data_IF_711616562646
#
_entry.id   IF_711616562646
#
_cell.length_a   1.000
_cell.length_b   1.000
_cell.length_c   1.000
_cell.angle_alpha   90.00
_cell.angle_beta   90.00
_cell.angle_gamma   90.00
#
_symmetry.space_group_name_H-M   'P 1'
#
loop_
_entity.id
_entity.type
_entity.pdbx_description
1 polymer ?
#
# COMPACT_ATOMS: atom_id res chain seq x y z
N UNK A 1 -4.08 15.23 75.66
CA UNK A 1 -3.41 15.62 75.08
C UNK A 1 -2.04 14.57 73.70
N UNK A 2 -3.18 13.87 73.32
CA UNK A 2 -2.82 12.25 72.40
C UNK A 2 -2.69 12.46 71.18
N UNK A 3 -1.57 12.38 69.96
CA UNK A 3 -1.80 12.46 68.73
C UNK A 3 -1.64 10.87 68.54
N UNK A 4 -2.81 10.81 68.05
CA UNK A 4 -3.20 9.22 67.42
C UNK A 4 -2.81 9.12 66.06
N UNK A 5 -1.61 7.95 65.83
CA UNK A 5 -0.63 8.27 64.68
C UNK A 5 -1.37 6.70 63.76
N UNK A 6 -1.92 6.72 62.99
CA UNK A 6 -3.05 6.20 61.96
C UNK A 6 -1.98 5.63 61.17
N UNK A 7 -1.97 4.29 60.34
CA UNK A 7 -0.64 3.88 59.38
C UNK A 7 -1.16 3.93 57.93
N UNK A 8 0.36 4.47 57.68
CA UNK A 8 0.17 4.56 56.21
C UNK A 8 0.95 3.50 55.65
N UNK A 9 0.75 2.42 56.01
CA UNK A 9 1.38 1.07 55.46
C UNK A 9 0.14 -0.12 54.49
N UNK A 10 -1.04 0.84 53.92
CA UNK A 10 -1.65 -0.07 53.30
C UNK A 10 -1.72 0.18 51.38
N UNK A 11 -1.12 1.81 51.20
CA UNK A 11 -0.60 2.19 49.56
C UNK A 11 0.62 1.29 49.12
N UNK A 12 1.59 0.71 49.85
CA UNK A 12 2.29 0.08 49.20
C UNK A 12 2.47 -1.88 48.86
N UNK A 13 1.62 -2.18 49.61
CA UNK A 13 1.24 -3.60 49.18
C UNK A 13 0.48 -4.03 48.11
N UNK A 14 -0.36 -2.59 47.31
CA UNK A 14 -0.65 -2.61 45.70
C UNK A 14 0.22 -2.22 44.79
N UNK A 15 1.10 -1.19 45.03
CA UNK A 15 1.72 -0.37 44.06
C UNK A 15 2.59 -1.15 43.48
N UNK A 16 3.86 -1.92 44.62
CA UNK A 16 4.50 -3.41 43.94
C UNK A 16 3.81 -4.35 43.05
N UNK A 17 3.30 -5.36 42.99
CA UNK A 17 2.60 -6.53 42.50
C UNK A 17 2.27 -5.42 41.05
N UNK A 18 1.45 -4.25 40.73
CA UNK A 18 1.21 -3.11 39.72
C UNK A 18 2.27 -3.41 39.11
N UNK A 19 3.12 -2.40 39.36
CA UNK A 19 4.68 -2.30 38.84
C UNK A 19 5.61 -3.43 38.35
N UNK A 20 5.40 -4.79 39.22
CA UNK A 20 6.26 -5.86 38.80
C UNK A 20 4.85 -6.72 37.38
N UNK A 21 3.34 -6.58 37.52
CA UNK A 21 2.85 -7.00 36.17
C UNK A 21 3.26 -6.27 35.03
N UNK A 22 3.10 -4.64 35.76
CA UNK A 22 3.54 -3.54 34.27
C UNK A 22 4.94 -3.90 33.70
N UNK A 23 5.98 -3.92 34.11
CA UNK A 23 7.10 -4.83 33.78
C UNK A 23 6.96 -5.96 33.10
N UNK A 24 6.37 -6.70 33.44
CA UNK A 24 5.89 -8.32 33.16
C UNK A 24 5.63 -8.03 31.79
N UNK A 25 4.56 -7.13 31.58
CA UNK A 25 3.81 -6.81 30.35
C UNK A 25 4.60 -6.25 28.95
N UNK A 26 5.42 -4.76 30.23
CA UNK A 26 6.67 -4.06 29.43
C UNK A 26 7.58 -4.99 28.55
N UNK A 27 8.16 -6.32 29.42
CA UNK A 27 8.87 -7.29 29.08
C UNK A 27 8.43 -8.05 28.30
N UNK A 28 7.74 -8.47 28.12
CA UNK A 28 6.76 -9.40 27.13
C UNK A 28 6.66 -8.56 25.63
N UNK A 29 5.83 -7.14 25.75
CA UNK A 29 6.10 -6.91 24.49
C UNK A 29 7.19 -6.58 24.00
N UNK A 30 9.01 -6.39 24.42
CA UNK A 30 9.70 -6.12 23.85
C UNK A 30 9.96 -7.32 23.73
N UNK A 31 9.94 -8.43 24.36
CA UNK A 31 10.51 -9.61 23.86
C UNK A 31 10.03 -10.45 22.72
N UNK A 32 8.74 -9.60 22.37
CA UNK A 32 7.65 -10.41 21.06
C UNK A 32 8.22 -9.84 20.14
N UNK A 33 8.56 -8.08 19.69
CA UNK A 33 8.81 -7.43 18.96
C UNK A 33 10.51 -7.86 18.51
N UNK A 34 11.00 -8.11 19.30
CA UNK A 34 12.53 -9.22 19.28
C UNK A 34 12.52 -9.78 18.79
N UNK A 35 11.39 -10.97 19.11
CA UNK A 35 11.24 -12.33 17.87
C UNK A 35 11.31 -12.04 16.73
N UNK A 36 10.34 -11.18 16.52
CA UNK A 36 9.99 -10.43 15.14
C UNK A 36 11.28 -10.27 14.27
N UNK A 37 11.65 -9.32 14.72
CA UNK A 37 13.76 -8.72 14.12
C UNK A 37 13.96 -9.49 14.02
N UNK A 38 14.22 -10.39 15.23
CA UNK A 38 15.57 -11.65 15.43
C UNK A 38 15.00 -12.20 14.13
N UNK A 39 13.82 -12.82 13.95
CA UNK A 39 13.35 -13.55 12.67
C UNK A 39 13.55 -13.27 11.66
N UNK A 40 12.96 -12.18 11.34
CA UNK A 40 13.68 -11.22 9.88
C UNK A 40 15.14 -11.11 9.84
N UNK A 41 16.03 -10.94 10.65
CA UNK A 41 17.52 -11.05 10.34
C UNK A 41 17.77 -12.69 10.29
N UNK A 42 16.91 -13.75 10.46
CA UNK A 42 17.56 -15.01 9.86
C UNK A 42 17.24 -15.51 8.98
N UNK A 43 16.16 -14.85 8.50
CA UNK A 43 15.51 -15.03 6.95
C UNK A 43 15.93 -13.98 5.93
N UNK A 44 17.46 -13.20 6.15
CA UNK A 44 17.70 -12.17 5.24
C UNK A 44 19.07 -12.84 4.57
N UNK A 45 19.28 -14.02 4.88
CA UNK A 45 20.33 -14.74 4.16
C UNK A 45 20.31 -15.06 2.85
N UNK A 46 18.96 -16.08 2.53
CA UNK A 46 17.90 -16.92 1.59
C UNK A 46 17.21 -15.34 1.11
N UNK A 47 17.14 -14.38 0.60
CA UNK A 47 16.05 -13.32 0.69
C UNK A 47 16.01 -13.36 -1.01
N UNK A 48 17.54 -12.93 -1.64
CA UNK A 48 18.03 -12.85 -3.09
C UNK A 48 17.64 -14.17 -3.33
N UNK A 49 17.70 -15.01 -2.92
CA UNK A 49 17.29 -16.65 -3.80
C UNK A 49 15.88 -16.65 -3.62
N UNK A 50 14.89 -16.13 -2.86
CA UNK A 50 13.23 -15.93 -2.89
C UNK A 50 12.96 -14.97 -4.19
N UNK A 51 13.35 -13.63 -4.29
CA UNK A 51 12.88 -13.09 -5.26
C UNK A 51 13.76 -12.88 -6.79
N UNK A 52 14.68 -14.26 -6.79
CA UNK A 52 15.48 -14.54 -8.48
C UNK A 52 13.96 -15.18 -8.81
N UNK A 53 14.01 -14.80 -9.89
CA UNK A 53 12.71 -15.14 -10.79
C UNK A 53 13.24 -16.65 -11.23
N UNK A 54 12.19 -17.66 -11.35
CA UNK A 54 12.65 -18.45 -12.42
C UNK A 54 13.49 -18.43 -13.86
N UNK A 55 14.22 -19.46 -14.02
CA UNK A 55 14.02 -19.39 -15.57
C UNK A 55 14.24 -20.56 -16.35
N UNK A 56 13.90 -20.60 -17.37
CA UNK A 56 12.70 -19.80 -17.63
C UNK A 56 11.82 -19.80 -16.83
N UNK A 57 11.03 -18.41 -17.15
CA UNK A 57 9.69 -17.81 -16.25
C UNK A 57 8.54 -18.72 -17.35
N UNK A 58 7.83 -19.66 -16.69
CA UNK A 58 6.67 -20.14 -17.57
C UNK A 58 5.33 -19.40 -17.46
N UNK A 59 4.97 -18.99 -18.58
CA UNK A 59 3.52 -18.22 -18.37
C UNK A 59 2.77 -18.67 -17.16
N UNK A 60 1.96 -17.74 -16.16
CA UNK A 60 1.09 -18.45 -15.64
C UNK A 60 -0.30 -17.43 -15.96
N UNK A 61 -1.29 -18.12 -15.22
CA UNK A 61 -2.38 -17.60 -15.09
C UNK A 61 -2.27 -16.12 -13.86
N UNK A 62 -3.42 -15.43 -14.53
CA UNK A 62 -3.45 -14.19 -13.24
C UNK A 62 -3.61 -15.34 -11.69
N UNK A 63 -2.75 -14.55 -10.23
CA UNK A 63 -2.92 -15.17 -9.47
C UNK A 63 -2.20 -16.24 -9.47
N UNK A 64 -1.59 -16.91 -10.61
CA UNK A 64 -0.80 -18.40 -9.97
C UNK A 64 0.45 -18.04 -8.96
N UNK A 65 0.00 -19.26 -8.46
CA UNK A 65 1.55 -19.37 -7.32
C UNK A 65 2.60 -19.84 -7.70
N UNK A 66 3.45 -19.01 -7.67
CA UNK A 66 4.70 -19.62 -8.40
C UNK A 66 5.71 -20.09 -7.21
N UNK A 67 5.71 -19.37 -6.09
CA UNK A 67 6.56 -20.23 -4.66
C UNK A 67 6.05 -19.20 -3.71
N UNK A 68 6.09 -19.73 -2.65
CA UNK A 68 5.71 -19.55 -1.19
C UNK A 68 6.84 -19.69 0.61
N UNK A 69 6.79 -18.93 0.79
CA UNK A 69 7.74 -19.57 1.88
C UNK A 69 6.68 -18.88 3.47
N UNK A 70 7.08 -19.45 4.16
CA UNK A 70 6.59 -19.28 5.74
C UNK A 70 7.54 -18.66 6.74
N UNK A 71 7.47 -17.21 7.06
CA UNK A 71 7.85 -16.54 7.46
C UNK A 71 8.24 -16.64 9.27
N UNK A 72 9.05 -16.65 9.85
CA UNK A 72 9.37 -16.85 11.04
C UNK A 72 9.30 -15.60 11.78
N UNK A 73 9.78 -14.63 11.03
CA UNK A 73 10.02 -13.47 11.75
C UNK A 73 8.38 -12.61 11.85
N UNK A 74 7.65 -12.95 12.46
CA UNK A 74 6.34 -12.59 12.18
C UNK A 74 5.49 -11.73 13.70
N UNK A 75 4.35 -10.94 13.01
CA UNK A 75 3.56 -10.62 13.90
C UNK A 75 2.70 -10.84 15.28
N UNK A 76 2.68 -10.51 16.04
CA UNK A 76 2.45 -11.62 17.75
C UNK A 76 1.09 -12.52 17.24
N UNK A 77 0.74 -13.62 17.62
CA UNK A 77 -0.09 -14.04 17.06
C UNK A 77 -1.10 -14.20 15.44
N UNK A 78 -0.01 -13.98 14.79
CA UNK A 78 0.28 -14.32 13.56
C UNK A 78 0.97 -15.57 12.82
N UNK A 79 0.33 -16.42 11.26
CA UNK A 79 1.04 -15.93 10.72
C UNK A 79 1.46 -16.22 9.32
N UNK A 80 2.47 -15.96 8.84
CA UNK A 80 3.11 -14.90 7.36
C UNK A 80 3.78 -16.31 6.32
N UNK A 81 3.52 -15.45 5.03
CA UNK A 81 4.24 -15.93 4.22
C UNK A 81 4.58 -15.18 3.13
N UNK A 82 5.67 -15.04 2.67
CA UNK A 82 6.40 -14.63 1.73
C UNK A 82 6.00 -15.14 -0.29
N UNK A 83 5.51 -14.15 -0.49
CA UNK A 83 4.38 -15.45 -1.96
C UNK A 83 5.27 -14.78 -3.07
N UNK A 84 5.35 -15.25 -4.26
CA UNK A 84 5.70 -14.85 -5.73
C UNK A 84 4.37 -15.58 -6.57
N UNK A 85 3.68 -14.76 -7.47
CA UNK A 85 2.97 -14.98 -7.81
C UNK A 85 2.98 -14.30 -9.64
N UNK A 86 2.08 -14.89 -10.01
CA UNK A 86 1.96 -14.76 -12.01
C UNK A 86 0.52 -13.26 -11.87
N UNK A 87 0.31 -12.12 -12.68
CA UNK A 87 0.09 -11.50 -12.38
C UNK A 87 0.23 -10.73 -14.06
N UNK A 88 -0.69 -9.09 -14.42
CA UNK A 88 -1.16 -8.80 -15.58
C UNK A 88 -0.61 -7.44 -15.48
N UNK A 89 0.35 -7.09 -16.49
CA UNK A 89 0.57 -5.28 -16.53
C UNK A 89 -0.82 -5.06 -17.83
N UNK A 90 -1.00 -3.61 -17.89
CA UNK A 90 -1.84 -3.05 -18.57
C UNK A 90 -2.03 -3.65 -20.03
N UNK A 91 -1.22 -4.17 -20.63
CA UNK A 91 -1.22 -4.77 -22.21
C UNK A 91 -1.51 -6.22 -22.00
N UNK A 92 -2.11 -6.64 -20.69
CA UNK A 92 -2.56 -7.98 -20.63
C UNK A 92 -1.18 -9.22 -20.25
N UNK A 93 0.21 -8.88 -20.27
CA UNK A 93 1.01 -9.58 -20.45
C UNK A 93 1.41 -9.81 -18.84
N UNK A 94 2.25 -11.35 -18.86
CA UNK A 94 2.49 -12.06 -17.87
C UNK A 94 3.41 -11.28 -17.19
N UNK A 95 3.73 -10.73 -15.90
CA UNK A 95 4.54 -10.20 -14.93
C UNK A 95 4.33 -11.07 -13.71
N UNK A 96 5.92 -11.15 -12.61
CA UNK A 96 6.20 -11.66 -11.78
C UNK A 96 5.60 -11.06 -10.58
N UNK A 97 5.11 -10.74 -9.45
CA UNK A 97 4.86 -10.15 -8.55
C UNK A 97 5.06 -11.08 -6.89
N UNK A 98 5.58 -10.28 -6.18
CA UNK A 98 5.77 -10.63 -4.84
C UNK A 98 4.69 -10.01 -3.75
N UNK A 99 4.32 -10.50 -2.41
CA UNK A 99 3.65 -9.91 -1.83
C UNK A 99 3.96 -11.06 -0.66
N UNK A 100 3.27 -10.12 0.90
CA UNK A 100 3.37 -10.79 2.26
C UNK A 100 1.70 -11.16 2.25
N UNK A 101 1.26 -12.19 2.94
CA UNK A 101 0.44 -12.47 3.42
C UNK A 101 0.38 -12.69 4.94
N UNK A 102 -0.13 -12.21 6.03
CA UNK A 102 -0.34 -12.45 7.14
C UNK A 102 -2.13 -12.67 7.53
N UNK A 103 -1.73 -13.67 8.28
CA UNK A 103 -2.93 -14.19 9.12
C UNK A 103 -3.37 -14.66 10.73
N UNK A 104 -4.23 -14.71 11.17
CA UNK A 104 -4.34 -14.52 12.63
C UNK A 104 -4.17 -16.06 13.13
N UNK A 105 -3.79 -16.63 13.87
CA UNK A 105 -3.82 -17.78 14.51
C UNK A 105 -5.10 -18.74 15.10
N UNK A 106 -6.06 -17.84 15.01
CA UNK A 106 -7.37 -17.90 15.46
C UNK A 106 -7.93 -19.02 14.83
N UNK A 107 -8.72 -19.73 14.76
CA UNK A 107 -9.89 -20.62 13.93
C UNK A 107 -10.31 -19.45 13.17
N UNK A 108 -10.17 -20.45 11.70
CA UNK A 108 -10.70 -19.54 10.03
C UNK A 108 -12.24 -20.06 10.79
N UNK A 109 -13.48 -18.92 10.03
CA UNK A 109 -14.48 -19.32 9.55
C UNK A 109 -14.80 -20.27 8.74
N UNK A 110 -15.89 -20.58 8.78
CA UNK A 110 -16.06 -22.19 8.14
C UNK A 110 -16.30 -22.16 6.37
N UNK A 111 -16.44 -20.18 6.24
CA UNK A 111 -16.23 -20.15 4.77
C UNK A 111 -15.13 -19.58 4.33
N UNK A 112 -13.93 -19.09 5.34
CA UNK A 112 -13.09 -18.84 4.99
C UNK A 112 -12.98 -17.41 5.36
N UNK A 113 -11.62 -16.50 5.78
CA UNK A 113 -11.68 -14.89 6.24
C UNK A 113 -11.55 -14.23 5.19
N UNK A 114 -12.41 -12.94 5.65
CA UNK A 114 -12.54 -11.89 4.55
C UNK A 114 -11.06 -11.67 4.46
N UNK A 115 -10.17 -11.32 2.91
CA UNK A 115 -9.17 -10.98 2.41
C UNK A 115 -9.11 -9.47 2.28
N UNK A 116 -8.19 -9.04 3.62
CA UNK A 116 -8.18 -7.53 3.36
C UNK A 116 -7.00 -7.26 2.40
N UNK A 117 -6.87 -7.16 0.80
CA UNK A 117 -6.03 -6.85 0.05
C UNK A 117 -5.35 -5.67 -0.10
N UNK A 118 -3.87 -5.04 0.73
CA UNK A 118 -3.30 -3.87 1.04
C UNK A 118 -2.65 -3.54 -0.22
N UNK A 119 -3.39 -2.25 -0.68
CA UNK A 119 -2.07 -1.56 -1.52
C UNK A 119 -1.21 -0.63 -0.47
N UNK A 120 0.24 -0.21 -0.92
CA UNK A 120 0.78 0.33 -0.17
C UNK A 120 1.24 1.44 -0.63
N UNK A 121 1.57 2.95 0.34
CA UNK A 121 2.01 4.12 -0.59
C UNK A 121 3.03 3.88 -1.18
N UNK A 122 3.87 5.13 -1.68
CA UNK A 122 4.90 5.13 -2.38
C UNK A 122 5.72 4.46 -1.54
N UNK A 123 6.65 3.53 -2.12
CA UNK A 123 8.38 2.96 -1.13
C UNK A 123 9.35 3.20 -2.19
N UNK A 124 9.20 3.57 -3.49
CA UNK A 124 10.21 3.74 -4.57
C UNK A 124 9.54 3.00 -5.65
N UNK A 125 10.52 2.77 -6.70
CA UNK A 125 10.21 1.76 -7.80
C UNK A 125 10.85 0.75 -8.50
N UNK A 126 12.54 0.58 -7.34
CA UNK A 126 13.42 -0.33 -8.12
C UNK A 126 13.20 -1.63 -7.22
N UNK A 127 13.48 -2.73 -8.07
CA UNK A 127 13.46 -3.46 -7.15
C UNK A 127 13.39 -4.10 -5.47
N UNK A 128 14.37 -3.45 -4.86
CA UNK A 128 14.96 -3.41 -3.81
C UNK A 128 14.01 -2.47 -2.96
N UNK A 129 12.93 -1.66 -3.77
CA UNK A 129 11.77 -0.84 -2.46
C UNK A 129 10.96 -1.58 -2.39
N UNK A 130 10.68 -2.45 -2.49
CA UNK A 130 9.32 -3.67 -2.46
C UNK A 130 9.24 -4.11 -1.21
N UNK A 131 7.87 -3.54 -0.48
CA UNK A 131 7.87 -3.64 1.28
C UNK A 131 8.19 -5.17 1.39
N UNK A 132 8.08 -6.33 0.68
CA UNK A 132 8.17 -7.48 1.33
C UNK A 132 9.57 -7.67 1.27
N UNK A 133 10.90 -6.87 0.43
CA UNK A 133 11.94 -7.41 0.55
C UNK A 133 12.94 -6.39 1.34
N UNK A 134 12.03 -5.22 2.02
CA UNK A 134 12.81 -4.68 3.08
C UNK A 134 12.80 -4.98 4.54
N UNK A 135 13.36 -4.32 5.57
CA UNK A 135 13.31 -4.88 7.16
C UNK A 135 12.23 -4.78 7.90
N UNK A 136 11.58 -5.97 7.80
CA UNK A 136 10.10 -6.24 8.85
C UNK A 136 9.50 -5.88 7.82
N UNK A 137 8.58 -6.91 7.33
CA UNK A 137 7.66 -6.22 5.86
C UNK A 137 6.37 -5.87 6.33
N UNK A 138 5.98 -5.85 7.45
CA UNK A 138 5.01 -5.78 8.17
C UNK A 138 4.49 -4.28 9.04
N UNK A 139 5.73 -3.47 9.28
CA UNK A 139 5.40 -2.28 10.00
C UNK A 139 5.05 -1.12 9.07
N UNK A 140 5.01 -1.35 7.80
CA UNK A 140 4.11 -0.04 7.43
C UNK A 140 2.90 -0.08 7.20
N UNK A 141 2.15 -1.49 7.17
CA UNK A 141 1.42 -1.64 6.95
C UNK A 141 -0.26 -1.34 7.48
N UNK A 142 -0.74 0.04 7.42
CA UNK A 142 -1.52 0.43 8.66
C UNK A 142 -3.03 -0.38 8.81
N UNK A 143 -2.68 -0.45 10.07
CA UNK A 143 -3.82 -0.93 10.93
C UNK A 143 -3.93 -2.49 10.68
N UNK A 144 -2.80 -3.18 10.19
CA UNK A 144 -2.67 -5.13 10.28
C UNK A 144 -3.14 -5.78 11.79
N UNK A 145 -2.72 -4.92 12.32
CA UNK A 145 -3.00 -5.65 14.12
C UNK A 145 -4.51 -5.49 14.48
N UNK A 146 -5.27 -4.64 14.29
CA UNK A 146 -6.67 -4.21 14.42
C UNK A 146 -7.73 -5.13 13.45
N UNK A 147 -7.29 -5.23 12.24
CA UNK A 147 -7.71 -5.85 10.84
C UNK A 147 -7.64 -8.08 11.24
N UNK A 148 -6.20 -8.05 11.65
CA UNK A 148 -6.05 -9.50 11.94
C UNK A 148 -7.00 -9.81 13.48
N UNK A 149 -7.19 -8.56 14.38
CA UNK A 149 -8.16 -8.94 15.34
C UNK A 149 -9.34 -9.27 15.24
N UNK A 150 -9.95 -8.93 13.90
CA UNK A 150 -11.03 -9.15 13.08
C UNK A 150 -11.17 -10.58 12.60
N UNK A 151 -10.14 -11.40 12.54
CA UNK A 151 -9.85 -12.77 12.06
C UNK A 151 -10.20 -12.44 10.60
N UNK A 152 -9.93 -11.16 10.26
CA UNK A 152 -9.49 -10.82 8.29
C UNK A 152 -7.76 -11.54 7.94
N UNK A 153 -7.44 -12.00 7.10
CA UNK A 153 -6.06 -12.43 6.27
C UNK A 153 -6.04 -10.72 5.76
N UNK A 154 -4.58 -10.94 5.62
CA UNK A 154 -4.42 -9.23 5.36
C UNK A 154 -3.27 -9.96 3.70
N UNK A 155 -3.22 -9.29 2.51
CA UNK A 155 -2.17 -9.66 1.91
C UNK A 155 -1.63 -8.04 1.27
N UNK A 156 -1.02 -8.15 1.41
CA UNK A 156 0.10 -6.45 1.16
C UNK A 156 0.99 -7.13 -0.48
N UNK A 157 0.59 -6.89 -0.87
CA UNK A 157 1.05 -6.78 -2.75
C UNK A 157 3.06 -5.62 -3.04
N UNK A 158 3.42 -6.11 -3.69
CA UNK A 158 4.79 -5.39 -4.15
C UNK A 158 4.50 -3.97 -5.24
N UNK A 159 3.84 -4.92 -5.99
CA UNK A 159 3.26 -4.34 -7.39
C UNK A 159 4.95 -4.68 -8.06
N UNK A 160 4.05 -5.08 -9.86
CA UNK A 160 5.20 -5.37 -11.05
C UNK A 160 5.88 -4.19 -10.85
N UNK A 161 7.34 -4.77 -11.04
CA UNK A 161 8.88 -4.23 -10.90
C UNK A 161 9.67 -3.33 -9.68
N UNK A 162 8.30 -3.86 -8.92
CA UNK A 162 9.02 -4.11 -7.66
C UNK A 162 9.33 -5.69 -7.25
N UNK A 163 10.56 -6.05 -6.22
CA UNK A 163 10.51 -7.10 -5.24
C UNK A 163 11.23 -8.03 -7.06
N UNK A 164 10.75 -8.14 -7.72
CA UNK A 164 11.49 -8.78 -9.04
C UNK A 164 11.79 -7.81 -10.38
N UNK A 165 12.15 -8.35 -11.40
CA UNK A 165 12.67 -7.54 -12.62
C UNK A 165 10.99 -7.44 -13.49
N UNK A 166 10.56 -6.62 -13.81
CA UNK A 166 9.39 -6.42 -14.34
C UNK A 166 9.40 -4.94 -14.98
N UNK A 167 8.22 -4.66 -16.03
CA UNK A 167 8.07 -3.47 -16.47
C UNK A 167 7.60 -2.45 -14.69
N UNK A 168 8.35 -1.36 -14.63
CA UNK A 168 7.98 -0.49 -13.61
C UNK A 168 6.15 -0.17 -13.99
N UNK A 169 5.66 -0.07 -12.87
CA UNK A 169 4.01 0.13 -12.31
C UNK A 169 3.87 1.23 -11.41
N UNK A 170 4.76 1.92 -11.34
CA UNK A 170 4.35 3.25 -10.58
C UNK A 170 3.44 4.13 -11.20
N UNK A 171 1.99 4.16 -9.99
CA UNK A 171 1.17 5.07 -10.95
C UNK A 171 0.33 4.26 -11.93
N UNK A 172 0.90 3.03 -12.54
CA UNK A 172 -0.09 2.60 -13.72
C UNK A 172 -1.21 1.98 -13.01
N UNK A 173 -2.44 2.96 -13.24
CA UNK A 173 -3.31 2.05 -12.48
C UNK A 173 -3.81 0.73 -12.87
N UNK A 174 -4.03 0.75 -14.45
CA UNK A 174 -4.23 -1.10 -14.87
C UNK A 174 -3.32 -2.21 -14.25
N UNK A 175 -2.27 -1.58 -14.00
CA UNK A 175 -1.37 -2.83 -13.39
C UNK A 175 -1.35 -3.06 -12.22
N UNK A 176 -1.13 -1.91 -11.39
CA UNK A 176 -1.38 -1.95 -9.89
C UNK A 176 -2.79 -2.74 -9.61
N UNK A 177 -3.47 -2.61 -10.31
CA UNK A 177 -5.10 -2.53 -9.87
C UNK A 177 -5.41 -4.31 -9.70
N UNK A 178 -4.88 -5.11 -11.19
CA UNK A 178 -4.84 -6.47 -11.30
C UNK A 178 -3.45 -7.11 -9.98
N UNK A 179 -2.70 -6.22 -9.80
CA UNK A 179 -1.29 -7.03 -9.11
C UNK A 179 -2.07 -7.41 -7.42
N UNK A 180 -3.01 -6.19 -7.26
CA UNK A 180 -4.24 -5.95 -5.82
C UNK A 180 -4.78 -6.92 -5.92
N UNK A 181 -5.12 -7.16 -7.43
CA UNK A 181 -6.77 -8.17 -6.79
C UNK A 181 -6.09 -9.77 -7.05
N UNK A 182 -4.52 -9.75 -7.88
CA UNK A 182 -4.06 -11.21 -7.95
C UNK A 182 -3.45 -11.49 -6.51
N UNK A 183 -3.00 -10.84 -6.10
CA UNK A 183 -2.54 -11.01 -4.44
C UNK A 183 -3.96 -11.83 -3.55
N UNK A 184 -4.89 -11.21 -3.83
CA UNK A 184 -5.73 -12.40 -3.59
C UNK A 184 -6.28 -14.01 -3.49
N UNK A 185 -6.12 -13.64 -5.26
CA UNK A 185 -6.02 -15.05 -5.58
C UNK A 185 -4.73 -16.06 -5.05
N UNK A 186 -3.23 -15.41 -5.21
CA UNK A 186 -2.28 -16.15 -4.40
C UNK A 186 -2.39 -16.20 -3.45
N UNK A 187 -3.22 -15.51 -2.48
CA UNK A 187 -3.18 -15.57 -1.07
C UNK A 187 -4.06 -16.92 -0.59
N UNK A 188 -5.11 -17.09 -1.79
CA UNK A 188 -5.85 -18.12 -1.62
C UNK A 188 -5.45 -19.53 -1.85
N UNK A 189 -4.04 -19.74 -2.56
CA UNK A 189 -3.78 -20.98 -3.23
C UNK A 189 -3.26 -21.29 -1.87
N UNK A 190 -2.74 -20.42 -0.24
CA UNK A 190 -2.10 -20.89 0.82
C UNK A 190 -3.06 -21.75 1.69
N UNK A 191 -3.07 -22.87 1.63
CA UNK A 191 -4.33 -23.84 2.75
C UNK A 191 -4.43 -23.58 3.76
N UNK A 192 -3.31 -22.93 4.60
CA UNK A 192 -3.26 -22.53 5.93
C UNK A 192 -3.74 -20.91 6.20
N UNK A 193 -3.90 -20.51 5.15
CA UNK A 193 -4.28 -18.90 5.57
C UNK A 193 -6.19 -18.97 5.33
N UNK A 194 -6.53 -20.11 4.79
CA UNK A 194 -8.45 -20.41 4.58
C UNK A 194 -8.84 -18.85 4.16
N UNK A 195 -8.15 -17.99 3.36
CA UNK A 195 -8.15 -17.11 2.40
C UNK A 195 -9.82 -17.38 1.48
N UNK A 196 -10.73 -16.77 1.98
CA UNK A 196 -12.12 -16.87 0.87
C UNK A 196 -12.00 -15.77 -0.02
N UNK A 197 -12.90 -15.73 -1.29
CA UNK A 197 -13.08 -14.57 -2.01
C UNK A 197 -13.90 -13.26 -1.64
N UNK A 198 -14.02 -13.40 -0.26
CA UNK A 198 -14.80 -12.02 0.34
C UNK A 198 -13.56 -10.86 0.21
N UNK A 199 -13.27 -9.84 -0.52
CA UNK A 199 -12.34 -8.90 -0.06
C UNK A 199 -12.64 -7.68 0.24
N UNK A 200 -12.18 -7.21 0.80
CA UNK A 200 -11.48 -5.66 1.53
C UNK A 200 -10.62 -4.85 1.21
N UNK A 201 -10.92 -4.06 0.07
CA UNK A 201 -9.61 -3.14 -0.47
C UNK A 201 -9.59 -2.53 0.34
N UNK A 202 -7.76 -1.64 0.65
CA UNK A 202 -7.14 -1.01 1.51
C UNK A 202 -6.53 -0.27 0.94
N UNK A 203 -6.14 1.22 1.10
CA UNK A 203 -5.02 1.31 0.66
C UNK A 203 -4.59 3.10 0.86
N UNK A 204 -3.76 3.47 0.40
CA UNK A 204 -3.25 5.30 1.17
C UNK A 204 -1.68 5.76 -0.35
N UNK A 205 -2.34 6.89 -0.50
CA UNK A 205 -1.23 7.56 -1.33
C UNK A 205 -1.60 6.59 -3.16
N UNK A 206 -0.40 6.51 -3.15
CA UNK A 206 -0.15 5.37 -4.76
C UNK A 206 -0.98 3.96 -4.27
N UNK A 207 -0.68 4.00 -3.14
CA UNK A 207 -1.94 2.26 -2.99
C UNK A 207 -3.25 2.87 -2.89
N UNK A 208 -3.59 3.96 -2.43
CA UNK A 208 -5.06 4.62 -2.20
C UNK A 208 -5.56 4.52 -4.17
N UNK A 209 -4.64 4.52 -4.68
CA UNK A 209 -4.64 4.70 -6.22
C UNK A 209 -5.14 3.42 -6.81
N UNK A 210 -4.21 2.50 -6.47
CA UNK A 210 -4.28 1.43 -7.12
C UNK A 210 -5.40 0.03 -6.29
N UNK A 211 -6.01 0.33 -4.74
CA UNK A 211 -7.12 -0.05 -4.60
C UNK A 211 -8.04 0.45 -5.38
N UNK A 212 -8.34 1.88 -6.01
CA UNK A 212 -9.44 2.55 -6.60
C UNK A 212 -9.23 1.80 -7.75
N UNK A 213 -8.24 1.53 -8.62
CA UNK A 213 -8.44 1.02 -9.88
C UNK A 213 -9.03 -0.73 -9.51
N UNK A 214 -8.44 -1.45 -9.00
CA UNK A 214 -8.77 -2.91 -8.65
C UNK A 214 -10.45 -3.12 -8.61
N UNK A 215 -10.96 -1.88 -8.03
CA UNK A 215 -12.66 -2.05 -7.65
C UNK A 215 -12.80 -1.64 -9.02
N UNK A 216 -12.80 -0.79 -9.66
CA UNK A 216 -13.25 -0.02 -11.20
C UNK A 216 -12.75 -1.58 -12.05
N UNK A 217 -12.13 -2.81 -11.77
CA UNK A 217 -11.88 -3.01 -13.17
C UNK A 217 -12.37 -4.92 -12.35
N UNK A 218 -12.66 -4.92 -11.07
CA UNK A 218 -12.85 -6.05 -10.37
C UNK A 218 -14.15 -7.35 -11.12
N UNK A 219 -15.37 -6.40 -11.20
CA UNK A 219 -15.92 -6.86 -12.24
C UNK A 219 -16.12 -7.56 -13.89
N UNK A 220 -14.84 -7.42 -13.89
CA UNK A 220 -14.29 -7.93 -15.58
C UNK A 220 -12.96 -8.66 -15.18
N UNK A 221 -12.19 -8.13 -14.54
CA UNK A 221 -10.80 -9.04 -14.53
C UNK A 221 -10.92 -10.05 -13.51
N UNK A 222 -11.69 -9.74 -12.41
CA UNK A 222 -11.53 -10.86 -10.85
C UNK A 222 -13.24 -11.18 -10.59
N UNK A 223 -13.98 -11.43 -11.86
CA UNK A 223 -15.43 -11.62 -11.42
C UNK A 223 -15.57 -12.32 -10.20
N UNK A 224 -14.71 -13.36 -9.85
CA UNK A 224 -14.85 -14.57 -8.60
C UNK A 224 -14.75 -14.08 -7.46
N UNK A 225 -14.12 -12.77 -7.36
CA UNK A 225 -13.91 -11.77 -6.39
C UNK A 225 -14.80 -11.02 -5.64
N UNK A 226 -15.47 -11.09 -4.51
CA UNK A 226 -16.61 -10.60 -3.87
C UNK A 226 -15.79 -9.39 -3.56
N UNK A 227 -15.93 -8.13 -3.55
CA UNK A 227 -15.61 -6.79 -3.19
C UNK A 227 -16.70 -6.37 -2.20
N UNK A 228 -16.46 -6.43 -1.18
CA UNK A 228 -17.20 -6.25 -0.03
C UNK A 228 -17.48 -4.53 0.54
N UNK A 229 -16.69 -4.05 0.41
CA UNK A 229 -15.97 -2.53 0.86
C UNK A 229 -14.49 -2.28 0.32
N UNK A 230 -14.48 -0.94 -0.04
CA UNK A 230 -13.41 -0.35 -0.59
C UNK A 230 -13.01 0.75 0.34
N UNK A 231 -11.81 0.92 1.00
CA UNK A 231 -11.42 2.25 1.63
C UNK A 231 -9.92 2.12 0.78
N UNK A 232 -10.00 3.65 1.05
CA UNK A 232 -8.98 4.60 0.51
C UNK A 232 -8.13 5.65 1.24
N UNK A 233 -7.17 5.73 1.82
CA UNK A 233 -6.56 7.37 2.75
C UNK A 233 -5.77 7.72 1.50
N UNK A 234 -6.50 9.28 1.52
CA UNK A 234 -5.27 10.22 0.89
C UNK A 234 -5.10 9.74 -0.72
N UNK A 235 -5.93 9.21 -1.26
CA UNK A 235 -5.62 8.28 -2.22
C UNK A 235 -5.30 9.51 -3.57
N UNK A 236 -4.02 8.87 -4.30
CA UNK A 236 -3.47 9.73 -5.55
C UNK A 236 -4.92 9.48 -6.37
N UNK A 237 -5.74 9.26 -6.43
CA UNK A 237 -7.06 9.64 -7.25
C UNK A 237 -7.28 10.64 -8.69
N UNK A 238 -6.32 11.90 -8.57
CA UNK A 238 -6.39 12.46 -9.74
C UNK A 238 -4.84 12.76 -9.71
N UNK A 239 -4.62 12.56 -10.98
CA UNK A 239 -2.85 12.62 -11.07
C UNK A 239 -2.87 14.34 -11.93
N UNK A 240 -3.70 14.32 -12.56
CA UNK A 240 -3.65 15.56 -13.13
C UNK A 240 -3.50 16.69 -12.08
N UNK A 241 -4.50 17.03 -11.16
CA UNK A 241 -4.54 17.68 -10.64
C UNK A 241 -3.46 17.25 -9.49
N UNK A 242 -3.18 16.53 -8.86
CA UNK A 242 -1.77 16.22 -7.75
C UNK A 242 -0.52 16.83 -8.89
N UNK A 243 -0.35 16.72 -10.16
CA UNK A 243 0.76 16.77 -10.64
C UNK A 243 0.55 18.32 -10.34
N UNK A 244 -0.31 18.88 -11.31
CA UNK A 244 -0.85 20.34 -11.35
C UNK A 244 -0.60 21.61 -9.93
N UNK A 245 -0.63 21.12 -8.72
CA UNK A 245 -0.51 21.32 -7.73
C UNK A 245 0.83 21.68 -7.04
N UNK A 246 1.70 20.56 -7.93
CA UNK A 246 3.19 20.02 -7.31
C UNK A 246 4.12 19.99 -8.69
N UNK A 247 4.06 21.05 -9.74
CA UNK A 247 4.87 21.78 -10.99
C UNK A 247 6.03 21.62 -10.49
N UNK A 248 6.41 22.59 -9.31
CA UNK A 248 7.85 23.77 -8.92
C UNK A 248 7.81 23.23 -7.45
N UNK A 249 7.44 22.10 -6.90
CA UNK A 249 8.50 21.73 -5.65
C UNK A 249 8.99 20.36 -5.74
N UNK A 250 9.34 20.00 -4.28
CA UNK A 250 10.36 18.83 -3.86
C UNK A 250 9.08 17.44 -4.45
N UNK A 251 7.81 17.83 -4.51
CA UNK A 251 7.22 16.52 -4.60
C UNK A 251 6.65 16.15 -6.07
N UNK A 252 6.48 17.47 -6.93
CA UNK A 252 6.59 16.73 -8.04
C UNK A 252 7.69 16.34 -8.87
N UNK A 253 9.36 17.19 -8.06
CA UNK A 253 10.35 16.09 -8.70
C UNK A 253 10.46 14.95 -8.20
N UNK A 254 10.02 14.37 -7.26
CA UNK A 254 10.02 13.47 -6.31
C UNK A 254 9.16 11.82 -7.31
N UNK A 255 7.77 12.56 -7.04
CA UNK A 255 6.78 11.57 -7.85
C UNK A 255 6.68 11.69 -8.88
N UNK A 256 7.01 12.75 -9.68
CA UNK A 256 7.42 12.62 -11.19
C UNK A 256 8.53 12.36 -11.28
N UNK A 257 9.69 11.84 -11.09
CA UNK A 257 10.78 11.10 -11.33
C UNK A 257 10.70 9.28 -11.13
N UNK A 258 9.73 9.12 -10.04
CA UNK A 258 9.24 7.50 -10.39
C UNK A 258 7.99 7.64 -11.66
N UNK A 259 6.95 8.63 -11.11
CA UNK A 259 5.82 8.58 -12.30
C UNK A 259 6.06 8.39 -14.29
N UNK A 260 7.26 9.70 -14.48
CA UNK A 260 7.45 9.85 -16.03
C UNK A 260 8.40 8.42 -16.06
N UNK A 261 9.35 8.33 -15.61
CA UNK A 261 9.83 7.48 -15.86
C UNK A 261 9.32 5.73 -16.19
N UNK A 262 8.16 5.34 -15.08
CA UNK A 262 7.08 4.42 -15.12
C UNK A 262 6.74 4.37 -16.52
N UNK A 263 5.82 5.34 -16.78
CA UNK A 263 4.79 6.04 -18.34
C UNK A 263 5.97 5.94 -19.52
N UNK A 264 7.44 6.36 -19.61
CA UNK A 264 7.75 6.13 -20.64
C UNK A 264 8.39 5.10 -20.87
N UNK A 265 8.32 3.54 -19.80
CA UNK A 265 8.56 2.34 -19.58
C UNK A 265 7.46 2.01 -20.65
N UNK A 266 6.28 2.04 -20.16
CA UNK A 266 5.70 1.05 -20.57
C UNK A 266 4.70 1.51 -21.81
N UNK A 267 4.48 2.65 -21.65
CA UNK A 267 3.59 3.73 -22.95
C UNK A 267 4.80 3.91 -24.04
N UNK A 268 5.97 3.85 -23.47
CA UNK A 268 6.91 4.87 -25.03
C UNK A 268 6.63 4.07 -26.22
N UNK A 269 6.70 2.80 -26.34
CA UNK A 269 6.77 1.74 -27.16
C UNK A 269 5.67 2.24 -28.29
N UNK A 270 4.11 2.17 -27.20
CA UNK A 270 2.65 1.99 -27.88
C UNK A 270 2.42 3.76 -28.53
N UNK A 271 2.52 4.45 -27.63
CA UNK A 271 2.11 6.20 -27.51
C UNK A 271 3.06 7.44 -28.41
N UNK A 272 2.45 7.37 -29.11
CA UNK A 272 3.28 8.58 -29.89
C UNK A 272 3.78 9.46 -28.86
N UNK A 273 5.20 9.78 -28.78
CA UNK A 273 5.20 11.39 -27.83
C UNK A 273 5.94 11.33 -26.27
N UNK A 274 5.25 10.00 -25.61
CA UNK A 274 5.49 9.61 -24.21
C UNK A 274 7.15 9.08 -24.35
N UNK A 275 7.96 10.25 -25.01
CA UNK A 275 9.19 10.14 -24.34
C UNK A 275 9.66 11.04 -23.29
N UNK A 276 10.84 11.01 -22.19
CA UNK A 276 10.64 11.78 -21.23
C UNK A 276 11.06 12.94 -21.93
N UNK A 277 11.70 13.57 -22.96
CA UNK A 277 12.38 14.51 -23.26
C UNK A 277 11.38 15.50 -23.72
N UNK A 278 9.78 14.87 -23.83
CA UNK A 278 8.71 15.93 -24.04
C UNK A 278 8.72 17.21 -23.24
N UNK A 279 8.49 16.48 -21.74
CA UNK A 279 8.51 17.19 -20.78
C UNK A 279 9.39 17.31 -19.77
N UNK A 280 10.42 16.50 -19.74
CA UNK A 280 11.52 16.94 -18.96
C UNK A 280 12.55 17.37 -19.45
N UNK A 281 13.22 17.93 -19.23
CA UNK A 281 14.38 18.66 -19.02
C UNK A 281 15.89 17.61 -19.14
N UNK A 282 16.89 17.68 -20.06
CA UNK A 282 17.68 16.83 -20.21
C UNK A 282 18.44 16.77 -19.00
N UNK A 283 18.31 17.61 -18.05
CA UNK A 283 19.32 17.79 -16.58
C UNK A 283 18.42 16.85 -15.55
N UNK A 284 16.97 16.82 -15.64
CA UNK A 284 16.00 15.75 -15.01
C UNK A 284 15.98 14.41 -15.55
N UNK A 285 16.46 14.21 -16.78
CA UNK A 285 16.22 13.18 -17.84
C UNK A 285 17.44 12.31 -17.56
N UNK A 286 18.60 13.25 -17.21
CA UNK A 286 20.43 12.44 -16.89
C UNK A 286 19.89 11.74 -15.01
N UNK A 287 18.78 12.19 -14.44
CA UNK A 287 19.37 12.08 -12.63
C UNK A 287 18.61 11.18 -12.19
N UNK A 288 17.42 10.93 -13.45
CA UNK A 288 16.06 9.75 -12.97
C UNK A 288 16.52 8.32 -12.73
N UNK A 289 17.84 7.92 -13.11
CA UNK A 289 18.25 6.61 -13.29
C UNK A 289 19.17 6.09 -11.58
N UNK A 290 19.56 7.48 -11.47
CA UNK A 290 20.06 7.76 -9.76
C UNK A 290 18.41 7.42 -8.61
N UNK A 291 17.64 8.68 -8.99
CA UNK A 291 16.67 8.87 -7.97
C UNK A 291 16.01 7.66 -8.14
N UNK A 292 15.23 7.10 -9.18
CA UNK A 292 14.67 5.84 -9.46
C UNK A 292 15.35 4.44 -8.64
N UNK A 293 16.93 4.80 -8.44
CA UNK A 293 17.60 3.52 -7.77
C UNK A 293 17.61 3.46 -5.89
N UNK A 294 16.87 4.33 -5.81
CA UNK A 294 16.14 5.13 -4.03
C UNK A 294 15.01 4.71 -3.57
N UNK A 295 15.19 4.24 -2.85
CA UNK A 295 13.43 3.58 -2.11
C UNK A 295 12.94 4.88 -1.38
N UNK A 296 11.84 5.38 -1.72
CA UNK A 296 11.44 6.53 -0.85
C UNK A 296 11.71 6.99 0.83
N UNK A 297 11.38 5.74 1.48
CA UNK A 297 11.37 5.90 2.76
C UNK A 297 12.58 5.78 3.51
N UNK A 298 13.66 4.89 2.56
CA UNK A 298 15.17 4.84 3.36
C UNK A 298 16.19 5.81 2.52
N UNK A 299 15.71 6.44 1.64
CA UNK A 299 16.33 7.59 1.39
C UNK A 299 16.09 9.06 1.03
N UNK A 300 15.17 9.62 1.60
CA UNK A 300 14.85 10.66 1.47
C UNK A 300 15.65 11.61 1.50
N UNK A 301 16.95 11.90 1.96
CA UNK A 301 17.60 13.13 2.65
C UNK A 301 18.20 13.28 0.71
N UNK A 302 18.95 11.61 0.55
CA UNK A 302 19.60 11.73 -0.92
C UNK A 302 19.32 11.81 -1.74
N UNK A 303 17.45 11.72 -1.60
CA UNK A 303 16.52 11.98 -3.11
C UNK A 303 16.33 13.65 -2.99
N UNK A 304 16.41 14.40 -1.84
CA UNK A 304 16.19 15.87 -1.52
C UNK A 304 17.42 16.53 -2.05
N UNK A 305 18.56 15.64 -1.52
CA UNK A 305 19.59 16.12 -2.12
C UNK A 305 20.06 16.37 -4.02
N UNK A 306 19.26 15.36 -4.28
CA UNK A 306 19.07 14.93 -5.76
C UNK A 306 18.25 16.11 -6.37
N UNK A 307 17.28 16.04 -5.68
CA UNK A 307 16.15 16.38 -6.41
C UNK A 307 15.91 18.35 -6.20
N UNK A 308 16.08 18.56 -5.46
CA UNK A 308 15.88 20.15 -5.03
C UNK A 308 16.76 20.80 -5.68
N UNK A 309 18.16 20.33 -6.55
CA UNK A 309 18.46 21.39 -7.71
C UNK A 309 17.49 21.24 -8.51
N UNK A 310 16.74 20.23 -8.96
CA UNK A 310 15.51 20.23 -9.91
C UNK A 310 14.55 20.95 -9.83
N UNK A 311 14.04 21.75 -8.55
CA UNK A 311 12.45 22.51 -8.46
C UNK A 311 13.11 23.61 -9.52
N UNK A 312 11.94 23.54 -10.07
CA UNK A 312 11.61 24.89 -11.36
C UNK A 312 12.31 24.55 -12.64
N UNK A 313 13.26 23.44 -12.50
CA UNK A 313 13.70 23.00 -13.57
C UNK A 313 13.48 21.53 -14.00
N UNK A 314 12.87 21.06 -13.58
CA UNK A 314 12.26 19.41 -13.83
C UNK A 314 11.90 19.07 -15.06
N UNK A 315 10.56 20.36 -15.34
CA UNK A 315 9.90 20.20 -16.70
C UNK A 315 10.54 21.09 -17.74
N UNK A 316 10.26 20.61 -18.97
CA UNK A 316 10.55 20.92 -20.24
C UNK A 316 9.43 21.63 -20.94
N UNK A 317 8.03 21.22 -20.55
CA UNK A 317 6.65 21.38 -20.77
C UNK A 317 5.63 21.13 -19.40
N UNK A 318 4.67 21.48 -19.51
CA UNK A 318 4.24 21.17 -18.13
C UNK A 318 3.21 20.04 -18.82
N UNK A 319 3.85 19.35 -17.84
CA UNK A 319 2.99 17.50 -17.93
C UNK A 319 1.50 17.58 -18.55
N UNK A 320 0.55 18.20 -17.34
CA UNK A 320 -0.57 18.69 -17.62
C UNK A 320 -1.61 19.26 -18.38
N UNK A 321 -1.00 19.74 -19.68
CA UNK A 321 -1.24 20.26 -20.46
C UNK A 321 -0.54 20.16 -21.80
N UNK A 322 0.11 19.13 -22.13
CA UNK A 322 1.12 18.51 -22.80
C UNK A 322 1.00 17.25 -23.45
N UNK A 323 0.40 16.89 -23.98
CA UNK A 323 0.12 15.70 -25.48
C UNK A 323 1.32 14.83 -25.21
N UNK A 324 1.24 13.65 -25.19
CA UNK A 324 0.12 12.43 -24.72
C UNK A 324 0.50 12.45 -23.18
N UNK A 325 1.12 13.26 -22.21
CA UNK A 325 0.74 13.05 -21.09
C UNK A 325 0.24 14.12 -19.44
N UNK A 326 -0.70 14.59 -20.74
CA UNK A 326 -1.64 14.82 -19.85
C UNK A 326 -2.96 13.91 -20.15
N UNK A 327 -3.12 13.69 -20.87
CA UNK A 327 -3.65 11.93 -21.57
C UNK A 327 -3.76 10.79 -20.67
N UNK A 328 -2.41 10.76 -20.73
CA UNK A 328 -1.75 9.46 -19.57
C UNK A 328 -1.62 9.72 -18.09
N UNK A 329 -2.12 11.25 -17.57
CA UNK A 329 -2.08 11.69 -16.21
C UNK A 329 -3.51 11.35 -15.72
N UNK A 330 -4.48 11.56 -17.10
CA UNK A 330 -5.86 11.87 -17.26
C UNK A 330 -6.51 9.96 -17.03
N UNK A 331 -5.92 9.05 -17.58
CA UNK A 331 -5.89 7.61 -18.10
C UNK A 331 -5.57 6.85 -16.80
N UNK A 332 -4.81 6.91 -15.87
CA UNK A 332 -4.04 6.68 -14.68
C UNK A 332 -4.57 7.16 -13.53
N UNK A 333 -5.70 8.31 -13.63
CA UNK A 333 -6.70 8.93 -12.50
C UNK A 333 -7.89 7.55 -12.44
N UNK A 334 -8.11 7.47 -11.20
CA UNK A 334 -9.37 7.45 -10.89
C UNK A 334 -10.17 7.60 -10.90
N UNK A 335 -11.80 6.95 -10.73
CA UNK A 335 -12.60 7.80 -11.14
C UNK A 335 -13.53 7.37 -12.40
N UNK A 336 -12.70 6.71 -13.73
CA UNK A 336 -13.38 6.17 -14.71
C UNK A 336 -14.85 5.71 -14.77
N UNK A 337 -15.01 4.57 -14.03
CA UNK A 337 -16.25 3.82 -13.80
C UNK A 337 -16.86 3.48 -12.24
N UNK A 338 -18.05 3.51 -12.53
CA UNK A 338 -18.42 3.37 -10.84
C UNK A 338 -18.34 1.67 -10.64
N UNK A 339 -18.10 1.71 -9.11
CA UNK A 339 -18.30 0.16 -8.44
C UNK A 339 -19.45 -0.10 -7.59
N UNK A 340 -19.92 -1.50 -7.54
CA UNK A 340 -21.09 -1.51 -6.49
C UNK A 340 -20.76 -1.91 -5.18
N UNK A 341 -19.44 -1.95 -4.77
CA UNK A 341 -18.94 -2.00 -3.17
C UNK A 341 -19.18 -0.53 -2.41
N UNK A 342 -19.45 -0.46 -1.30
CA UNK A 342 -19.57 0.91 -0.45
C UNK A 342 -17.89 1.22 -0.81
N UNK A 343 -17.80 2.61 -0.34
CA UNK A 343 -16.54 3.30 -0.67
C UNK A 343 -15.88 4.08 0.66
N UNK A 344 -14.85 4.04 1.29
CA UNK A 344 -14.85 4.67 2.56
C UNK A 344 -13.60 5.47 1.96
N UNK A 345 -13.19 6.96 2.00
CA UNK A 345 -12.31 7.88 1.80
C UNK A 345 -12.01 8.49 3.08
N UNK A 346 -10.92 8.06 3.49
CA UNK A 346 -10.14 8.97 4.55
C UNK A 346 -9.10 10.35 4.26
N UNK A 347 -9.61 11.48 4.77
CA UNK A 347 -8.36 12.83 4.25
C UNK A 347 -7.74 13.31 5.12
N UNK A 348 -7.13 14.21 5.75
CA UNK A 348 -6.12 14.54 6.19
C UNK A 348 -6.45 15.85 5.75
N UNK A 349 -7.00 17.08 7.33
CA UNK A 349 -7.03 18.34 7.08
C UNK A 349 -5.58 19.18 6.58
N UNK A 350 -4.71 18.58 7.15
CA UNK A 350 -3.52 19.18 6.79
C UNK A 350 -2.63 18.37 5.98
N UNK A 351 -3.02 17.86 5.22
CA UNK A 351 -2.76 16.85 3.91
C UNK A 351 -1.90 18.39 3.37
N UNK A 352 -0.16 18.55 2.52
CA UNK A 352 0.10 18.89 1.71
C UNK A 352 0.48 19.00 0.30
N UNK A 353 0.09 17.36 0.05
CA UNK A 353 0.46 16.30 -1.23
C UNK A 353 -0.88 15.94 -1.75
N UNK A 354 -1.64 15.38 -1.36
CA UNK A 354 -2.96 15.27 -1.53
C UNK A 354 -3.64 15.88 -0.99
N UNK A 355 -3.78 17.10 -1.73
CA UNK A 355 -4.71 18.44 -0.51
C UNK A 355 -6.19 18.40 -0.72
N UNK A 356 -6.75 18.35 0.59
CA UNK A 356 -8.02 18.18 0.73
C UNK A 356 -9.50 18.60 -0.18
N UNK A 357 -8.78 19.57 -0.90
CA UNK A 357 -9.83 20.21 -2.18
C UNK A 357 -9.92 19.25 -3.05
N UNK A 358 -9.03 18.58 -3.60
CA UNK A 358 -9.13 17.16 -4.71
C UNK A 358 -9.50 16.38 -4.13
N UNK A 359 -9.13 15.69 -2.81
CA UNK A 359 -9.94 14.49 -2.38
C UNK A 359 -11.32 14.76 -2.69
N UNK A 360 -12.06 15.80 -2.02
CA UNK A 360 -13.34 16.44 -2.22
C UNK A 360 -13.88 16.53 -3.03
N UNK A 361 -13.27 16.69 -4.39
CA UNK A 361 -13.73 16.54 -5.84
C UNK A 361 -13.49 15.32 -6.10
N UNK A 362 -12.73 14.47 -5.96
CA UNK A 362 -13.14 13.04 -5.96
C UNK A 362 -14.24 12.63 -5.30
N UNK A 363 -14.51 12.61 -4.63
CA UNK A 363 -15.70 12.24 -3.69
C UNK A 363 -16.90 12.53 -4.25
N UNK A 364 -16.92 13.61 -4.04
CA UNK A 364 -17.95 14.56 -5.18
C UNK A 364 -18.26 13.71 -6.50
N UNK A 365 -17.33 12.95 -7.28
CA UNK A 365 -17.48 12.94 -8.50
C UNK A 365 -17.72 11.30 -8.19
N UNK A 366 -17.46 10.44 -7.64
CA UNK A 366 -17.54 9.35 -7.35
C UNK A 366 -19.30 8.92 -7.04
N UNK A 367 -19.67 9.99 -6.11
CA UNK A 367 -21.24 9.90 -5.74
C UNK A 367 -21.85 10.29 -7.12
N UNK A 368 -21.73 11.32 -7.64
CA UNK A 368 -22.15 11.21 -9.09
C UNK A 368 -22.40 10.51 -10.12
N UNK A 369 -21.22 9.57 -9.96
CA UNK A 369 -21.54 8.31 -11.05
C UNK A 369 -22.29 6.93 -10.05
N UNK A 370 -22.42 7.49 -8.63
CA UNK A 370 -23.79 6.24 -8.39
C UNK A 370 -22.73 5.70 -6.96
N UNK A 371 -21.26 5.75 -7.07
CA UNK A 371 -20.78 4.73 -5.65
C UNK A 371 -21.37 5.40 -4.40
N UNK A 372 -21.59 4.27 -3.49
CA UNK A 372 -21.94 4.98 -1.87
C UNK A 372 -20.54 4.89 -1.04
N UNK A 373 -20.44 6.92 -0.98
CA UNK A 373 -19.12 6.90 -0.70
C UNK A 373 -19.39 7.49 1.03
N UNK A 374 -18.81 7.12 1.83
CA UNK A 374 -18.49 7.30 3.07
C UNK A 374 -17.07 8.23 3.26
N UNK A 375 -17.19 9.89 3.52
CA UNK A 375 -16.01 10.84 3.73
C UNK A 375 -15.69 10.73 4.73
N UNK A 376 -14.42 10.44 5.64
CA UNK A 376 -13.88 11.16 6.99
C UNK A 376 -12.85 11.95 7.11
N UNK A 377 -13.15 13.30 6.49
CA UNK A 377 -12.15 14.51 6.99
C UNK A 377 -11.52 14.79 8.58
N UNK A 378 -9.99 14.23 8.70
CA UNK A 378 -9.59 14.21 9.73
C UNK A 378 -8.71 15.51 9.75
N UNK A 379 -8.89 16.20 11.24
CA UNK A 379 -8.63 17.49 11.86
C UNK A 379 -6.59 17.12 12.15
N UNK A 380 -6.05 18.30 11.99
CA UNK A 380 -4.45 18.05 12.03
C UNK A 380 -3.37 16.43 11.43
N UNK A 381 -4.31 16.08 10.71
CA UNK A 381 -3.57 14.68 10.10
C UNK A 381 -3.30 15.40 8.62
N UNK A 382 -1.97 15.00 8.88
CA UNK A 382 -1.37 14.75 7.33
C UNK A 382 -1.54 13.63 6.27
N UNK A 383 -0.59 14.12 5.18
CA UNK A 383 -0.42 12.87 4.10
C UNK A 383 0.15 11.86 4.95
N UNK A 384 1.25 11.65 5.54
CA UNK A 384 2.04 10.71 6.23
C UNK A 384 1.31 9.91 7.40
N UNK A 385 0.23 10.92 7.81
CA UNK A 385 -0.33 10.18 8.69
C UNK A 385 -1.82 9.91 9.72
N UNK A 386 -2.89 10.12 7.90
CA UNK A 386 -3.68 10.04 7.58
C UNK A 386 -4.62 8.56 7.75
N UNK A 387 -3.59 7.80 6.94
CA UNK A 387 -4.01 6.29 7.06
C UNK A 387 -4.04 5.74 8.02
N UNK A 388 -2.80 5.77 9.01
CA UNK A 388 -2.88 5.24 10.68
C UNK A 388 -4.46 6.04 11.85
N UNK A 389 -4.24 7.63 11.41
CA UNK A 389 -5.29 8.37 12.65
C UNK A 389 -6.99 7.80 11.48
N UNK A 390 -7.03 7.25 10.87
CA UNK A 390 -8.39 6.57 10.01
C UNK A 390 -8.97 5.71 10.65
N UNK A 391 -8.00 4.46 10.88
CA UNK A 391 -7.99 2.92 11.21
C UNK A 391 -9.42 3.09 12.37
N UNK A 392 -9.71 3.52 12.83
CA UNK A 392 -10.35 3.54 14.51
C UNK A 392 -11.84 3.91 13.58
N UNK A 393 -11.95 5.12 12.69
CA UNK A 393 -13.25 5.18 11.63
C UNK A 393 -13.83 4.17 11.05
N UNK A 394 -12.55 3.78 9.94
CA UNK A 394 -11.84 2.49 8.83
C UNK A 394 -12.94 1.10 9.90
N UNK A 395 -12.54 0.63 10.78
CA UNK A 395 -12.92 -0.18 11.32
C UNK A 395 -14.31 -0.19 11.99
N UNK A 396 -14.90 1.10 12.50
CA UNK A 396 -15.93 1.22 12.71
C UNK A 396 -17.10 1.33 11.24
N UNK A 397 -16.39 1.74 10.89
CA UNK A 397 -17.39 1.50 9.10
C UNK A 397 -17.41 0.52 8.74
N UNK A 398 -16.21 -0.62 8.92
CA UNK A 398 -16.20 -1.88 8.12
C UNK A 398 -17.40 -2.99 9.19
N UNK A 399 -17.46 -2.65 10.45
CA UNK A 399 -18.37 -3.48 11.67
C UNK A 399 -19.75 -3.21 11.25
N UNK A 400 -19.94 -1.94 10.04
CA UNK A 400 -21.96 -1.93 9.52
C UNK A 400 -21.59 -2.25 8.56
N UNK A 401 -20.73 -2.52 7.90
CA UNK A 401 -21.04 -2.62 6.24
C UNK A 401 -20.41 -3.76 5.56
N UNK A 402 -19.61 -4.54 6.28
CA UNK A 402 -19.08 -6.13 5.90
C UNK A 402 -19.84 -6.85 7.21
N UNK A 403 -20.24 -7.67 6.77
CA UNK A 403 -20.95 -8.94 7.43
C UNK A 403 -20.34 -9.33 8.69
N UNK A 404 -20.26 -9.25 9.59
CA UNK A 404 -19.63 -9.42 10.73
C UNK A 404 -19.19 -10.82 10.77
N UNK A 405 -17.43 -10.93 10.70
CA UNK A 405 -16.88 -12.48 10.77
C UNK A 405 -17.41 -13.24 11.92
N UNK A 406 -18.43 -14.51 11.83
CA UNK A 406 -19.24 -14.60 12.84
C UNK A 406 -18.56 -15.37 14.32
#
# INVERSE_FOLDING_TARGET
>A
MTRDARPRLRRHRIVVPLFAALLAVFGAVIATEAVRVVGDELERPDLAAFYAQPSPATAGEPGAMIKSEELVGVPFAARAWRLMYHSRDLHDEDVIVTAILVVPLGPAPAEGRTVVSWGHPTTGSAPTCAPSYGLDPFIGIEGMRPLLDRGYAVVATDYAGMGTAGPDSYLVGVTEGNNVLDAVRAARAIPAASASERVILWGHSQGGQAVLFAAEQAGTYAPELQIEAVAAAAPAADLSALMRSHLDDISGVTIGSYAFAAYADVYGDAVPGAQLSTVLTPAAIALLPRMNSLCLLTNIPELHEIGQPLVGNFFAQDPTTTAPWNELLAENSAGGTSFSAPLFIAQGLSDQLVVPADTEEFVRHEQSIGVDVTFEPISFATHATVAYLAIPGLLSWLDRTVSPAP
#
